data_IF_576847204613
#
_entry.id   IF_576847204613
#
_cell.length_a   1.000
_cell.length_b   1.000
_cell.length_c   1.000
_cell.angle_alpha   90.00
_cell.angle_beta   90.00
_cell.angle_gamma   90.00
#
_symmetry.space_group_name_H-M   'P 1'
#
loop_
_entity.id
_entity.type
_entity.pdbx_description
1 polymer ?
#
# COMPACT_ATOMS: atom_id res chain seq x y z
N UNK A 1 8.79 24.39 30.19
CA UNK A 1 9.33 23.61 28.44
C UNK A 1 8.35 22.21 29.01
N UNK A 2 7.08 22.01 28.63
CA UNK A 2 6.25 20.50 29.05
C UNK A 2 6.45 19.65 27.76
N UNK A 3 7.60 18.63 27.72
CA UNK A 3 7.54 17.90 26.54
C UNK A 3 6.96 16.31 27.59
N UNK A 4 5.26 16.10 27.13
CA UNK A 4 4.48 15.20 27.42
C UNK A 4 3.03 14.77 26.89
N UNK A 5 3.58 14.50 25.50
CA UNK A 5 2.48 14.52 24.77
C UNK A 5 2.68 13.39 24.04
N UNK A 6 2.12 12.09 23.89
CA UNK A 6 2.24 11.21 22.91
C UNK A 6 1.90 11.88 21.42
N UNK A 7 3.12 11.42 20.77
CA UNK A 7 3.15 11.92 19.11
C UNK A 7 3.24 10.89 17.52
N UNK A 8 2.14 10.32 17.11
CA UNK A 8 1.80 8.76 16.49
C UNK A 8 1.72 9.35 15.06
N UNK A 9 2.71 8.93 14.37
CA UNK A 9 2.44 9.04 12.75
C UNK A 9 1.84 7.43 11.86
N UNK A 10 1.01 7.25 10.87
CA UNK A 10 1.00 6.25 10.40
C UNK A 10 1.06 6.33 8.70
N UNK A 11 2.02 5.07 8.60
CA UNK A 11 1.97 4.78 7.00
C UNK A 11 1.14 3.43 7.10
N UNK A 12 0.05 3.49 6.37
CA UNK A 12 -0.87 3.31 5.87
C UNK A 12 -0.60 2.12 4.52
N UNK A 13 -0.59 0.67 4.22
CA UNK A 13 -0.50 0.18 2.99
C UNK A 13 -1.96 -0.74 2.38
N UNK A 14 -2.91 -0.12 1.75
CA UNK A 14 -4.08 -0.49 1.50
C UNK A 14 -3.86 -1.67 0.28
N UNK A 15 -3.84 -3.11 -0.18
CA UNK A 15 -4.30 -3.82 -1.09
C UNK A 15 -5.70 -2.95 -2.09
N UNK A 16 -4.94 -2.68 -3.58
CA UNK A 16 -6.62 -2.59 -4.14
C UNK A 16 -7.38 -3.36 -4.69
N UNK A 17 -7.89 -4.07 -3.97
CA UNK A 17 -8.64 -5.10 -4.33
C UNK A 17 -9.74 -5.61 -4.88
N UNK A 18 -10.39 -4.21 -5.24
CA UNK A 18 -11.02 -4.26 -6.59
C UNK A 18 -10.35 -4.17 -7.76
N UNK A 19 -8.89 -4.27 -7.61
CA UNK A 19 -8.67 -4.88 -9.30
C UNK A 19 -8.82 -5.97 -9.88
N UNK A 20 -8.71 -6.30 -11.21
CA UNK A 20 -9.03 -7.68 -11.66
C UNK A 20 -7.12 -8.02 -12.10
N UNK A 21 -6.10 -7.43 -11.68
CA UNK A 21 -4.89 -7.69 -12.49
C UNK A 21 -3.80 -7.17 -11.28
N UNK A 22 -2.53 -7.39 -11.19
CA UNK A 22 -1.67 -6.73 -10.90
C UNK A 22 -1.34 -5.15 -11.48
N UNK A 23 -0.54 -4.57 -10.88
CA UNK A 23 0.44 -3.31 -10.90
C UNK A 23 0.36 -3.07 -12.07
N UNK A 24 1.57 -4.20 -12.44
CA UNK A 24 2.44 -3.94 -13.58
C UNK A 24 2.67 -5.11 -14.38
N UNK A 25 1.93 -5.91 -14.29
CA UNK A 25 1.79 -7.15 -15.48
C UNK A 25 0.17 -7.22 -15.37
N UNK A 26 -0.39 -8.79 -15.96
CA UNK A 26 -1.62 -8.92 -16.64
C UNK A 26 -2.05 -10.17 -15.99
N UNK A 27 -1.22 -10.56 -14.78
CA UNK A 27 -1.84 -11.40 -13.90
C UNK A 27 -2.88 -10.94 -13.35
N UNK A 28 -3.62 -12.36 -12.61
CA UNK A 28 -4.89 -11.84 -11.98
C UNK A 28 -4.31 -11.64 -10.66
N UNK A 29 -5.01 -10.34 -9.86
CA UNK A 29 -4.96 -10.02 -8.47
C UNK A 29 -5.76 -10.93 -7.49
N UNK A 30 -6.85 -12.03 -7.74
CA UNK A 30 -7.31 -12.74 -7.08
C UNK A 30 -6.57 -13.60 -6.59
N UNK A 31 -5.61 -13.81 -6.05
CA UNK A 31 -4.59 -14.61 -5.37
C UNK A 31 -5.04 -15.60 -4.25
N UNK A 32 -6.04 -14.84 -3.16
CA UNK A 32 -6.29 -15.86 -2.03
C UNK A 32 -7.40 -17.01 -2.38
N UNK A 33 -6.67 -17.66 -1.75
CA UNK A 33 -6.87 -19.29 -1.71
C UNK A 33 -6.54 -20.24 -3.12
N UNK A 34 -5.66 -19.41 -3.68
CA UNK A 34 -5.25 -19.83 -5.00
C UNK A 34 -4.01 -20.90 -4.72
N UNK A 35 -3.73 -22.13 -5.18
CA UNK A 35 -2.26 -22.89 -5.20
C UNK A 35 -0.87 -21.87 -5.59
N UNK A 36 -0.24 -22.32 -4.38
CA UNK A 36 1.37 -21.11 -4.80
C UNK A 36 1.96 -21.15 -6.05
N UNK A 37 2.32 -20.15 -6.33
CA UNK A 37 3.02 -19.63 -7.65
C UNK A 37 2.52 -19.84 -8.99
N UNK A 38 0.85 -19.80 -9.05
CA UNK A 38 0.14 -20.13 -10.02
C UNK A 38 -0.39 -18.66 -11.11
N UNK A 39 -0.60 -17.64 -10.18
CA UNK A 39 -0.36 -16.59 -11.01
C UNK A 39 0.31 -15.65 -10.99
N UNK A 40 1.28 -15.75 -11.87
CA UNK A 40 2.56 -15.50 -11.54
C UNK A 40 3.14 -15.64 -13.50
N UNK A 41 4.15 -14.68 -13.68
CA UNK A 41 4.39 -14.34 -14.90
C UNK A 41 5.83 -13.84 -14.64
N UNK A 42 6.69 -13.91 -16.11
CA UNK A 42 8.36 -13.36 -16.30
C UNK A 42 8.25 -11.65 -15.33
N UNK A 43 7.14 -10.82 -15.39
CA UNK A 43 7.61 -9.58 -15.28
C UNK A 43 7.55 -9.77 -13.52
N UNK A 44 6.45 -10.46 -12.78
CA UNK A 44 6.09 -10.32 -11.44
C UNK A 44 6.89 -11.19 -10.37
N UNK A 45 7.41 -12.22 -11.94
CA UNK A 45 8.89 -13.01 -11.28
C UNK A 45 10.37 -12.07 -10.93
N UNK A 46 10.01 -11.04 -11.90
CA UNK A 46 11.43 -10.29 -12.12
C UNK A 46 12.67 -11.36 -13.17
N UNK A 47 11.40 -12.03 -14.06
CA UNK A 47 12.82 -12.72 -14.70
C UNK A 47 13.70 -12.00 -15.58
N UNK A 48 14.80 -12.24 -15.96
CA UNK A 48 15.31 -11.36 -16.90
C UNK A 48 14.92 -11.13 -18.43
N UNK A 49 14.78 -9.98 -18.79
CA UNK A 49 14.68 -9.39 -20.31
C UNK A 49 12.81 -8.36 -19.84
N UNK A 50 12.10 -9.15 -18.82
CA UNK A 50 10.88 -8.61 -18.38
C UNK A 50 10.60 -7.50 -18.13
N UNK A 51 9.05 -6.71 -18.34
CA UNK A 51 9.80 -5.24 -18.08
C UNK A 51 8.05 -4.90 -17.91
N UNK A 52 8.17 -3.95 -16.76
CA UNK A 52 6.98 -3.22 -16.38
C UNK A 52 5.90 -2.76 -17.04
N UNK A 53 4.41 -2.64 -16.57
CA UNK A 53 3.25 -1.98 -17.56
C UNK A 53 2.09 -1.17 -16.40
N UNK A 54 2.20 -0.75 -16.23
CA UNK A 54 1.03 0.14 -15.43
C UNK A 54 -0.20 -0.46 -15.72
N UNK A 55 -0.96 -0.63 -14.60
CA UNK A 55 -2.38 -1.16 -14.75
C UNK A 55 -2.97 0.65 -14.43
N UNK A 56 -3.84 0.99 -15.46
CA UNK A 56 -4.60 2.12 -16.05
C UNK A 56 -5.57 2.28 -14.87
N UNK A 57 -6.01 0.95 -14.56
CA UNK A 57 -7.17 0.86 -13.34
C UNK A 57 -6.98 1.31 -11.93
N UNK A 58 -5.49 1.11 -11.71
CA UNK A 58 -4.84 1.23 -10.34
C UNK A 58 -4.81 3.09 -9.89
N UNK A 59 -4.14 3.41 -11.37
CA UNK A 59 -3.98 4.46 -10.92
C UNK A 59 -5.59 5.52 -11.21
N UNK A 60 -6.53 4.94 -11.41
CA UNK A 60 -7.67 5.69 -11.74
C UNK A 60 -8.12 5.21 -9.80
N UNK A 61 -7.83 4.41 -9.76
CA UNK A 61 -8.53 4.02 -7.94
C UNK A 61 -7.76 4.95 -7.27
N UNK A 62 -6.24 5.09 -7.23
CA UNK A 62 -5.41 5.89 -6.58
C UNK A 62 -5.77 7.41 -6.74
N UNK A 63 -5.95 7.50 -7.94
CA UNK A 63 -6.79 9.03 -7.64
C UNK A 63 -7.87 9.40 -7.33
N UNK A 64 -8.65 8.43 -7.48
CA UNK A 64 -10.34 8.53 -6.44
C UNK A 64 -9.76 8.71 -4.63
N UNK A 65 -9.40 7.52 -4.06
CA UNK A 65 -8.53 7.69 -2.84
C UNK A 65 -8.13 9.00 -2.51
N UNK A 66 -7.16 9.72 -3.61
CA UNK A 66 -6.36 10.73 -3.27
C UNK A 66 -7.23 12.14 -3.23
N UNK A 67 -8.47 12.20 -3.94
CA UNK A 67 -9.33 12.97 -3.83
C UNK A 67 -10.23 13.44 -2.85
N UNK A 68 -10.57 11.86 -2.55
CA UNK A 68 -11.32 11.42 -1.46
C UNK A 68 -10.99 11.46 0.48
N UNK A 69 -9.32 11.99 0.20
CA UNK A 69 -8.79 12.28 1.50
C UNK A 69 -8.18 13.88 1.14
N UNK A 70 -9.11 14.27 0.48
CA UNK A 70 -8.67 16.21 0.43
C UNK A 70 -7.09 16.52 -0.03
N UNK A 71 -6.42 15.36 -0.92
CA UNK A 71 -4.99 15.37 -1.35
C UNK A 71 -5.17 16.11 -2.51
N UNK A 72 -3.87 16.88 -3.10
CA UNK A 72 -3.62 17.76 -4.03
C UNK A 72 -3.01 16.41 -5.02
N UNK A 73 -3.68 16.28 -6.01
CA UNK A 73 -2.91 15.31 -7.07
C UNK A 73 -1.81 15.99 -7.95
N UNK A 74 -0.94 15.37 -8.54
CA UNK A 74 0.28 15.96 -9.25
C UNK A 74 0.22 15.54 -10.39
N UNK A 75 0.73 16.78 -10.66
CA UNK A 75 0.18 16.58 -12.52
C UNK A 75 0.97 15.95 -13.72
N UNK A 76 2.34 15.54 -12.75
CA UNK A 76 3.13 14.44 -12.84
C UNK A 76 3.79 13.25 -12.03
N UNK A 77 3.47 12.14 -12.25
CA UNK A 77 4.20 10.46 -11.08
C UNK A 77 5.47 10.53 -12.14
N UNK A 78 6.93 10.10 -10.82
CA UNK A 78 7.46 9.19 -11.17
C UNK A 78 7.34 7.82 -10.23
N UNK A 79 7.88 6.53 -10.85
CA UNK A 79 8.02 5.44 -9.96
C UNK A 79 9.61 5.09 -10.00
N UNK A 80 9.93 5.24 -8.70
CA UNK A 80 11.40 4.88 -8.22
C UNK A 80 11.54 3.57 -7.79
N UNK A 81 12.85 2.97 -7.88
CA UNK A 81 13.07 1.82 -7.32
C UNK A 81 13.53 1.49 -6.39
N UNK A 82 12.93 1.03 -4.81
CA UNK A 82 13.28 1.05 -3.86
C UNK A 82 14.24 -0.57 -3.85
N UNK A 83 15.55 -0.24 -3.81
CA UNK A 83 16.26 -1.72 -3.57
C UNK A 83 16.23 -1.81 -2.48
N UNK A 84 16.22 -3.57 -2.29
CA UNK A 84 16.51 -4.21 -0.84
C UNK A 84 16.15 -5.70 -1.57
N UNK A 85 17.41 -6.33 -0.74
CA UNK A 85 17.41 -8.01 -0.72
C UNK A 85 16.29 -9.00 0.42
N UNK A 86 15.41 -9.23 -0.12
CA UNK A 86 14.82 -10.28 0.50
C UNK A 86 13.81 -11.89 -0.54
N UNK A 87 13.93 -12.73 0.29
CA UNK A 87 13.09 -13.99 -0.56
C UNK A 87 12.19 -13.79 -0.89
N UNK A 88 10.79 -12.89 -0.63
CA UNK A 88 9.55 -12.48 -0.94
C UNK A 88 9.46 -11.35 -2.09
N UNK A 89 10.72 -10.29 -2.43
CA UNK A 89 10.78 -9.69 -3.52
C UNK A 89 11.66 -10.19 -4.81
N UNK A 90 11.27 -10.53 -5.90
CA UNK A 90 11.86 -11.38 -6.69
C UNK A 90 12.57 -10.89 -7.68
N UNK A 91 12.30 -9.56 -8.03
CA UNK A 91 13.54 -8.30 -8.05
C UNK A 91 14.75 -7.59 -7.58
N UNK A 92 14.52 -7.75 -6.64
CA UNK A 92 15.52 -7.36 -5.71
C UNK A 92 15.26 -5.76 -5.61
N UNK A 93 14.33 -5.13 -6.12
CA UNK A 93 13.82 -4.39 -5.96
C UNK A 93 12.34 -4.01 -5.79
N UNK A 94 11.23 -2.95 -4.93
CA UNK A 94 10.48 -3.14 -5.01
C UNK A 94 10.07 -1.13 -6.05
N UNK A 95 9.22 -1.38 -6.72
CA UNK A 95 8.37 -0.29 -7.81
C UNK A 95 7.45 -0.06 -7.01
N UNK A 96 8.17 1.25 -6.38
CA UNK A 96 7.54 2.63 -5.58
C UNK A 96 7.71 3.77 -6.03
N UNK A 97 6.83 5.22 -5.09
CA UNK A 97 7.34 5.80 -5.10
C UNK A 97 7.99 7.11 -4.36
N UNK A 98 8.83 7.62 -4.99
CA UNK A 98 9.76 8.54 -3.84
C UNK A 98 9.16 9.94 -4.41
N UNK A 99 9.54 10.42 -2.88
CA UNK A 99 8.74 12.04 -2.84
C UNK A 99 10.53 13.16 -2.47
N UNK A 100 11.25 12.29 -2.64
CA UNK A 100 12.72 13.16 -2.44
C UNK A 100 13.59 12.90 -3.87
N UNK A 101 14.72 13.97 -3.85
CA UNK A 101 15.64 13.40 -4.80
C UNK A 101 14.81 13.94 -6.63
N UNK A 102 13.59 14.74 -6.56
CA UNK A 102 13.57 15.08 -7.31
C UNK A 102 12.37 14.50 -7.69
N UNK A 103 11.20 13.24 -7.18
CA UNK A 103 10.33 12.36 -7.03
C UNK A 103 9.38 13.27 -6.58
N UNK A 104 8.08 12.94 -7.85
CA UNK A 104 6.99 13.57 -6.93
C UNK A 104 5.64 12.22 -7.18
N UNK A 105 5.64 11.86 -5.81
CA UNK A 105 4.43 11.16 -5.33
C UNK A 105 2.99 11.23 -6.35
N UNK A 106 1.91 10.35 -6.36
CA UNK A 106 0.41 10.14 -6.81
C UNK A 106 -0.31 12.11 -6.09
N UNK A 107 0.00 11.79 -4.76
CA UNK A 107 -1.07 13.33 -4.26
C UNK A 107 -0.14 13.79 -2.99
N UNK A 108 -0.43 14.63 -2.28
CA UNK A 108 0.53 15.32 -1.22
C UNK A 108 -0.79 15.89 -0.55
N UNK A 109 -0.33 17.17 0.43
CA UNK A 109 -1.02 17.58 1.55
C UNK A 109 -2.68 17.52 1.44
N UNK A 110 -2.98 16.27 1.85
CA UNK A 110 -4.57 15.56 2.21
C UNK A 110 -4.65 15.87 3.67
N UNK A 111 -5.99 15.37 3.78
CA UNK A 111 -6.32 15.44 4.86
C UNK A 111 -7.43 14.38 5.48
N UNK A 112 -7.60 13.92 6.78
CA UNK A 112 -9.03 13.20 6.80
C UNK A 112 -9.39 13.83 7.90
N UNK A 113 -10.37 13.88 8.49
CA UNK A 113 -11.18 14.37 9.54
C UNK A 113 -11.52 13.21 10.48
N UNK A 114 -10.90 13.19 11.69
CA UNK A 114 -11.56 12.54 12.91
C UNK A 114 -12.55 12.85 13.76
N UNK A 115 -13.40 12.09 14.39
CA UNK A 115 -14.36 12.81 16.14
C UNK A 115 -14.49 11.88 16.80
N UNK A 116 -14.19 12.70 17.95
CA UNK A 116 -13.93 12.03 19.10
C UNK A 116 -14.80 12.81 20.67
N UNK A 117 -15.97 12.47 20.69
CA UNK A 117 -16.35 12.41 22.00
C UNK A 117 -17.07 14.05 22.11
N UNK A 118 -17.18 15.16 20.31
CA UNK A 118 -17.19 16.41 20.58
C UNK A 118 -16.21 17.21 20.33
N UNK A 119 -15.07 16.61 20.29
CA UNK A 119 -13.67 16.92 19.61
C UNK A 119 -13.75 16.49 17.97
N UNK A 120 -13.65 17.84 16.72
CA UNK A 120 -13.34 17.25 15.48
C UNK A 120 -12.21 17.44 15.87
N UNK A 121 -11.05 16.58 15.17
CA UNK A 121 -9.82 16.93 14.52
C UNK A 121 -9.57 16.69 12.94
N UNK A 122 -8.33 17.23 12.76
CA UNK A 122 -8.28 16.89 11.43
C UNK A 122 -6.74 16.30 11.59
N UNK A 123 -6.28 15.39 10.55
CA UNK A 123 -5.13 14.23 10.82
C UNK A 123 -4.55 14.71 9.44
N UNK A 124 -3.16 15.32 9.01
CA UNK A 124 -2.71 15.60 7.54
C UNK A 124 -2.27 14.33 7.15
N UNK A 125 -2.53 13.99 5.69
CA UNK A 125 -1.75 12.85 5.00
C UNK A 125 -0.68 13.64 4.18
N UNK A 126 0.54 13.42 4.68
CA UNK A 126 1.58 13.98 4.20
C UNK A 126 1.85 13.99 2.21
N UNK A 127 1.67 12.29 2.12
CA UNK A 127 1.72 11.99 0.45
C UNK A 127 0.61 10.51 0.34
N UNK A 128 0.12 10.38 -0.71
CA UNK A 128 -0.04 9.00 -1.29
C UNK A 128 0.57 8.61 -2.38
N UNK A 129 1.08 7.12 -2.76
CA UNK A 129 1.77 6.79 -3.73
C UNK A 129 1.19 5.18 -4.21
N UNK A 130 1.32 4.87 -5.19
CA UNK A 130 1.33 3.47 -5.72
C UNK A 130 2.67 2.66 -5.48
N UNK A 131 2.48 1.39 -4.91
CA UNK A 131 3.18 0.57 -5.01
C UNK A 131 3.04 -0.86 -5.60
N UNK A 132 4.33 -1.67 -5.62
CA UNK A 132 3.50 -3.27 -5.91
C UNK A 132 4.17 -4.09 -4.06
N UNK A 133 2.88 -4.91 -4.32
CA UNK A 133 3.10 -5.77 -3.07
C UNK A 133 4.22 -6.93 -2.89
N UNK A 134 5.37 -7.49 -1.93
CA UNK A 134 6.20 -8.32 -2.31
C UNK A 134 5.17 -10.07 -1.93
N UNK A 135 5.72 -11.06 -2.06
CA UNK A 135 4.98 -12.07 -2.30
C UNK A 135 4.93 -12.39 -1.03
N UNK A 136 4.40 -13.89 -0.46
CA UNK A 136 4.47 -14.12 1.01
C UNK A 136 5.41 -15.45 1.67
N UNK A 137 5.72 -15.41 2.03
CA UNK A 137 6.56 -15.88 2.64
C UNK A 137 5.98 -16.56 4.27
N UNK A 138 6.09 -18.42 3.86
CA UNK A 138 5.76 -19.47 4.52
C UNK A 138 6.49 -20.45 5.46
N UNK A 139 6.24 -20.09 6.56
CA UNK A 139 7.40 -20.54 7.62
C UNK A 139 6.82 -22.09 8.16
N UNK A 140 7.39 -23.77 8.08
CA UNK A 140 7.08 -24.35 9.19
C UNK A 140 6.97 -24.35 10.64
N UNK A 141 6.01 -23.87 11.21
CA UNK A 141 6.23 -23.60 12.53
C UNK A 141 6.87 -21.78 13.08
N UNK A 142 7.07 -22.38 14.49
CA UNK A 142 7.51 -20.57 14.55
C UNK A 142 8.64 -20.12 13.37
N UNK A 143 8.83 -18.57 13.24
CA UNK A 143 9.73 -17.90 12.06
C UNK A 143 11.18 -18.30 12.54
N UNK A 144 11.58 -18.61 13.99
CA UNK A 144 12.89 -19.23 14.81
C UNK A 144 13.36 -20.31 14.49
N UNK A 145 12.73 -21.74 14.49
CA UNK A 145 12.46 -22.69 14.63
C UNK A 145 12.49 -23.80 13.59
N UNK A 146 12.22 -22.44 12.12
CA UNK A 146 11.62 -23.47 10.57
C UNK A 146 13.09 -23.75 9.85
N UNK A 147 13.02 -24.37 9.56
CA UNK A 147 14.52 -25.08 9.15
C UNK A 147 14.69 -24.29 7.59
N UNK A 148 13.55 -24.24 6.52
CA UNK A 148 13.23 -23.52 5.59
C UNK A 148 12.28 -22.77 5.78
N UNK A 149 12.56 -21.70 4.14
CA UNK A 149 10.96 -20.86 4.21
C UNK A 149 10.07 -21.07 2.85
N UNK A 150 9.21 -21.14 3.06
CA UNK A 150 8.28 -21.10 1.26
C UNK A 150 7.69 -20.10 0.93
N UNK A 151 8.15 -20.09 -0.52
CA UNK A 151 8.01 -19.02 -1.13
C UNK A 151 6.50 -18.61 -2.00
N UNK A 152 5.64 -18.10 -2.19
CA UNK A 152 4.42 -17.87 -2.91
C UNK A 152 4.93 -16.35 -3.45
N UNK A 153 4.75 -16.67 -4.71
CA UNK A 153 4.25 -14.96 -5.74
C UNK A 153 3.75 -15.08 -6.13
N UNK A 154 2.35 -15.19 -5.83
CA UNK A 154 1.00 -15.01 -6.47
C UNK A 154 0.85 -13.58 -5.95
N UNK A 155 0.76 -13.23 -4.87
CA UNK A 155 1.22 -12.08 -4.52
C UNK A 155 1.81 -10.89 -4.96
N UNK A 156 3.21 -11.64 -4.94
CA UNK A 156 4.04 -10.27 -5.67
C UNK A 156 3.51 -9.02 -7.19
N UNK A 157 3.84 -8.10 -6.88
CA UNK A 157 3.27 -7.45 -7.71
C UNK A 157 1.69 -6.99 -7.65
N UNK A 158 0.77 -7.26 -6.42
CA UNK A 158 -0.14 -7.13 -6.32
C UNK A 158 -0.35 -5.34 -6.04
N UNK A 159 -1.49 -4.73 -6.34
CA UNK A 159 -1.15 -2.93 -6.14
C UNK A 159 -1.79 -2.65 -5.22
N UNK A 160 -0.78 -1.72 -4.57
CA UNK A 160 -0.74 -1.19 -3.15
C UNK A 160 -0.86 0.33 -3.13
N UNK A 161 -1.55 0.78 -2.33
CA UNK A 161 -1.55 2.20 -1.66
C UNK A 161 -0.99 2.47 -0.66
N UNK A 162 -0.10 3.40 -1.02
CA UNK A 162 0.63 3.70 0.94
C UNK A 162 0.14 5.18 0.92
N UNK A 163 -0.77 5.50 2.01
CA UNK A 163 -0.88 6.30 2.58
C UNK A 163 -0.50 7.08 4.06
N UNK A 164 0.46 7.76 3.87
CA UNK A 164 1.46 8.22 4.90
C UNK A 164 0.98 9.56 5.42
N UNK A 165 0.53 9.69 6.95
CA UNK A 165 0.46 11.08 7.45
C UNK A 165 1.42 11.60 7.97
N UNK A 166 1.30 13.34 8.59
CA UNK A 166 1.95 13.61 8.99
C UNK A 166 1.76 12.82 10.95
N UNK A 167 2.86 13.17 11.65
CA UNK A 167 2.60 12.89 13.02
C UNK A 167 1.20 13.73 14.12
N UNK A 168 0.15 13.84 13.47
CA UNK A 168 -0.92 14.78 13.92
C UNK A 168 -1.36 14.29 15.17
N UNK A 169 -1.27 12.56 15.39
CA UNK A 169 -1.92 11.86 16.53
C UNK A 169 -1.45 11.85 17.73
N UNK A 170 -2.39 12.29 18.95
CA UNK A 170 -2.25 12.36 20.28
C UNK A 170 -2.67 10.94 21.35
N UNK A 171 -3.24 10.15 20.39
CA UNK A 171 -3.40 8.73 21.56
C UNK A 171 -3.80 7.84 20.24
N UNK A 172 -3.90 6.59 21.21
CA UNK A 172 -3.67 5.46 20.08
C UNK A 172 -5.31 5.09 19.82
N UNK A 173 -6.13 5.92 20.71
CA UNK A 173 -7.64 5.77 20.24
C UNK A 173 -7.90 6.78 18.51
N UNK A 174 -7.37 7.98 18.64
CA UNK A 174 -7.08 8.72 17.31
C UNK A 174 -7.29 8.22 16.00
N UNK A 175 -5.69 7.47 16.66
CA UNK A 175 -5.38 6.21 15.59
C UNK A 175 -6.33 5.22 14.74
N UNK A 176 -7.06 4.89 15.79
CA UNK A 176 -7.61 3.76 15.57
C UNK A 176 -9.08 4.45 14.71
N UNK A 177 -9.58 5.36 15.09
CA UNK A 177 -10.73 6.21 14.52
C UNK A 177 -10.45 7.01 12.98
N UNK A 178 -8.98 6.60 12.96
CA UNK A 178 -8.62 7.69 11.39
C UNK A 178 -8.30 6.12 10.65
N UNK A 179 -7.88 4.83 11.31
CA UNK A 179 -8.12 3.40 10.62
C UNK A 179 -9.58 3.59 10.00
N UNK A 180 -9.82 3.33 10.94
CA UNK A 180 -11.79 3.38 11.09
C UNK A 180 -12.53 4.23 9.50
N UNK A 181 -12.48 5.48 9.77
CA UNK A 181 -12.62 6.56 8.92
C UNK A 181 -12.06 6.21 7.42
N UNK A 182 -10.88 6.11 7.30
CA UNK A 182 -10.01 5.94 6.33
C UNK A 182 -10.45 4.39 5.56
N UNK A 183 -10.57 2.88 6.13
CA UNK A 183 -11.54 2.05 5.74
C UNK A 183 -12.33 2.39 5.15
N UNK A 184 -13.80 2.96 6.00
CA UNK A 184 -15.21 2.92 5.48
C UNK A 184 -14.83 3.92 3.98
N UNK A 185 -14.37 5.07 4.08
CA UNK A 185 -13.99 5.47 2.41
C UNK A 185 -13.53 4.77 1.30
N UNK A 186 -12.65 4.03 1.84
CA UNK A 186 -12.00 2.74 0.66
C UNK A 186 -13.26 1.81 0.36
N UNK A 187 -13.75 1.39 1.32
CA UNK A 187 -14.44 0.61 0.96
C UNK A 187 -16.12 1.55 0.20
N UNK A 188 -16.45 2.53 0.73
CA UNK A 188 -17.36 3.40 -0.39
C UNK A 188 -16.90 3.42 -1.44
N UNK A 189 -15.75 3.80 -1.79
CA UNK A 189 -15.43 4.04 -3.55
C UNK A 189 -15.56 2.97 -3.77
N UNK A 190 -15.65 1.83 -3.62
CA UNK A 190 -15.55 0.32 -4.00
C UNK A 190 -14.11 -0.30 -4.63
N UNK A 191 -12.87 0.15 -4.13
CA UNK A 191 -11.59 0.15 -4.42
C UNK A 191 -11.00 -0.97 -3.47
N UNK A 192 -11.27 -1.49 -2.21
CA UNK A 192 -11.08 -1.89 -1.04
C UNK A 192 -12.09 -2.50 -0.31
N UNK A 193 -11.85 -4.25 0.44
CA UNK A 193 -12.43 -4.59 0.67
C UNK A 193 -11.65 -5.40 2.34
N UNK A 194 -12.00 -4.67 3.00
CA UNK A 194 -11.20 -5.18 4.54
C UNK A 194 -11.94 -6.16 5.08
N UNK A 195 -12.33 -7.20 4.58
CA UNK A 195 -12.49 -8.73 4.80
C UNK A 195 -11.67 -9.38 4.77
N UNK A 196 -11.07 -8.92 3.44
CA UNK A 196 -10.04 -9.88 2.95
C UNK A 196 -8.44 -9.97 3.53
N UNK A 197 -7.94 -11.52 3.79
CA UNK A 197 -6.89 -10.89 4.56
C UNK A 197 -6.19 -10.16 4.19
N UNK A 198 -4.97 -9.54 4.68
CA UNK A 198 -4.16 -9.04 4.64
C UNK A 198 -4.57 -7.89 3.14
N UNK A 199 -5.76 -7.36 3.31
CA UNK A 199 -5.99 -6.04 2.66
C UNK A 199 -5.75 -4.77 3.27
#
# INVERSE_FOLDING_TARGET
MSVQGVIIGLEVHVQLTSLKTKLFCGCSSDYRGKEPNTLVCPVCLGLPGALPVLNRKALEYAVMAALALNCKVSKRMFFFRKNYFYPDMPKNFQISQYDRAGGVPLAVNGYLTIEDQNRVKKIRISRIHLEEDPGRLVHLGPIDQSPYTLVDYNRAGIALLEVVTEPDFNSPKEARLFLQKLRSILEHLGIFDGSLEGA
#
